data_IF_679733944917
#
_entry.id   IF_679733944917
#
_cell.length_a   1.000
_cell.length_b   1.000
_cell.length_c   1.000
_cell.angle_alpha   90.00
_cell.angle_beta   90.00
_cell.angle_gamma   90.00
#
_symmetry.space_group_name_H-M   'P 1'
#
loop_
_entity.id
_entity.type
_entity.pdbx_description
1 polymer ?
#
# COMPACT_ATOMS: atom_id res chain seq x y z
N UNK A 1 0.22 -14.28 -18.19
CA UNK A 1 -0.04 -14.20 -16.81
C UNK A 1 -0.66 -13.16 -16.68
N UNK A 2 -1.75 -13.18 -16.61
CA UNK A 2 -2.54 -11.97 -16.66
C UNK A 2 -3.88 -11.74 -15.19
N UNK A 3 -3.21 -11.95 -14.16
CA UNK A 3 -4.15 -11.36 -12.91
C UNK A 3 -3.30 -10.67 -12.16
N UNK A 4 -3.79 -9.26 -12.67
CA UNK A 4 -3.80 -8.12 -12.62
C UNK A 4 -4.86 -7.66 -11.46
N UNK A 5 -5.31 -7.86 -10.77
CA UNK A 5 -6.34 -7.51 -10.03
C UNK A 5 -7.59 -7.26 -10.53
N UNK A 6 -8.93 -8.20 -10.41
CA UNK A 6 -9.99 -7.90 -10.69
C UNK A 6 -11.08 -7.06 -10.51
N UNK A 7 -10.36 -6.70 -8.81
CA UNK A 7 -11.18 -5.17 -8.53
C UNK A 7 -9.60 -4.16 -8.20
N UNK A 8 -10.11 -3.03 -8.59
CA UNK A 8 -9.50 -1.96 -8.50
C UNK A 8 -8.96 -2.16 -6.74
N UNK A 9 -7.19 -1.75 -6.47
CA UNK A 9 -7.08 -1.17 -5.19
C UNK A 9 -7.47 -0.54 -4.12
N UNK A 10 -8.33 0.36 -4.43
CA UNK A 10 -9.60 1.56 -4.11
C UNK A 10 -8.08 1.96 -2.59
N UNK A 11 -7.38 3.10 -3.05
CA UNK A 11 -6.73 3.66 -2.28
C UNK A 11 -7.15 4.38 -0.74
N UNK A 12 -6.77 4.07 0.11
CA UNK A 12 -7.35 4.76 1.50
C UNK A 12 -6.17 5.66 2.09
N UNK A 13 -5.88 4.91 3.45
CA UNK A 13 -4.82 5.43 4.04
C UNK A 13 -3.53 5.97 3.63
N UNK A 14 -2.58 6.07 4.05
CA UNK A 14 -1.20 6.58 3.67
C UNK A 14 -0.49 6.81 4.67
N UNK A 15 0.72 7.03 4.71
CA UNK A 15 2.00 7.22 5.69
C UNK A 15 3.26 7.44 5.02
N UNK A 16 3.87 8.11 5.12
CA UNK A 16 5.00 8.99 4.56
C UNK A 16 6.24 8.63 5.27
N UNK A 17 7.51 8.14 5.06
CA UNK A 17 8.48 8.02 5.35
C UNK A 17 9.15 9.07 5.55
N UNK A 18 11.01 9.03 6.36
CA UNK A 18 11.45 10.11 6.35
C UNK A 18 12.34 10.52 5.09
N UNK A 19 12.73 9.61 4.09
CA UNK A 19 12.70 9.89 2.67
C UNK A 19 12.22 10.31 1.71
N UNK A 20 10.81 10.56 2.32
CA UNK A 20 9.59 11.34 1.44
C UNK A 20 8.66 9.83 0.48
N UNK A 21 9.20 8.58 0.56
CA UNK A 21 8.68 7.38 0.18
C UNK A 21 7.27 7.32 1.00
N UNK A 22 6.25 6.52 0.44
CA UNK A 22 4.68 6.58 0.37
C UNK A 22 4.51 4.75 0.78
N UNK A 23 4.24 4.97 2.15
CA UNK A 23 2.80 3.76 2.06
C UNK A 23 1.78 3.58 2.04
N UNK A 24 0.70 2.96 0.85
CA UNK A 24 -0.54 3.54 0.71
C UNK A 24 -1.21 1.84 0.79
N UNK A 25 -2.22 2.05 1.81
CA UNK A 25 -3.10 1.09 1.77
C UNK A 25 -4.30 1.04 0.39
N UNK A 26 -3.96 -0.72 0.11
CA UNK A 26 -4.94 -0.70 -1.01
C UNK A 26 -6.05 -2.34 -0.79
N UNK A 27 -7.36 -1.74 0.11
CA UNK A 27 -8.04 -2.29 0.92
C UNK A 27 -8.63 -3.66 -0.64
N UNK A 28 -8.58 -2.79 -1.64
CA UNK A 28 -9.35 -3.65 -2.73
C UNK A 28 -8.93 -4.70 -3.35
N UNK A 29 -7.58 -4.70 -2.82
CA UNK A 29 -6.26 -6.17 -3.47
C UNK A 29 -5.84 -6.48 -2.18
N UNK A 30 -6.27 -6.27 -0.73
CA UNK A 30 -5.66 -6.35 0.50
C UNK A 30 -3.76 -6.42 0.27
N UNK A 31 -3.81 -5.20 -0.07
CA UNK A 31 -2.22 -5.33 0.09
C UNK A 31 -2.03 -3.62 0.74
N UNK A 32 -0.44 -3.33 0.74
CA UNK A 32 0.16 -2.22 0.91
C UNK A 32 0.83 -2.24 -0.31
N UNK A 33 1.44 -0.85 -0.86
CA UNK A 33 1.80 -0.35 -1.92
C UNK A 33 3.00 0.20 -1.08
N UNK A 34 4.32 0.46 -1.68
CA UNK A 34 5.03 1.21 -1.31
C UNK A 34 5.94 1.44 -2.18
N UNK A 35 5.88 2.90 -2.27
CA UNK A 35 5.83 3.90 -3.86
C UNK A 35 6.84 4.69 -3.57
N UNK A 36 7.70 5.11 -4.26
CA UNK A 36 8.77 6.15 -4.09
C UNK A 36 8.21 7.59 -3.92
N UNK A 37 8.92 8.46 -3.58
CA UNK A 37 8.55 10.06 -3.73
C UNK A 37 7.96 10.42 -5.25
N UNK A 38 8.15 10.40 -6.19
CA UNK A 38 7.29 10.19 -7.55
C UNK A 38 6.16 9.24 -7.89
N UNK A 39 5.66 8.28 -7.22
CA UNK A 39 4.72 7.86 -7.19
C UNK A 39 4.95 6.06 -8.09
N UNK A 40 6.50 6.05 -8.32
CA UNK A 40 6.58 5.19 -8.57
C UNK A 40 6.47 3.81 -7.33
N UNK A 41 5.86 2.46 -7.97
CA UNK A 41 6.24 1.63 -6.81
C UNK A 41 7.57 0.63 -6.81
N UNK A 42 8.00 0.65 -5.57
CA UNK A 42 9.40 -0.14 -5.13
C UNK A 42 8.70 -1.71 -4.72
N UNK A 43 7.33 -1.19 -3.93
CA UNK A 43 7.41 -3.01 -3.37
C UNK A 43 5.77 -3.31 -3.33
N UNK A 44 5.22 -4.08 -2.68
CA UNK A 44 3.28 -4.52 -2.67
C UNK A 44 3.73 -5.82 -1.96
N UNK A 45 3.63 -5.53 -0.41
CA UNK A 45 3.03 -6.15 0.29
C UNK A 45 1.63 -6.89 0.36
N UNK A 46 1.37 -8.05 -0.19
CA UNK A 46 0.16 -8.88 0.47
C UNK A 46 -0.40 -9.31 1.83
N UNK A 47 -1.37 -8.76 2.23
CA UNK A 47 -2.16 -9.31 3.82
C UNK A 47 -3.04 -10.26 3.51
N UNK A 48 -2.80 -11.44 3.95
CA UNK A 48 -3.55 -12.82 3.74
C UNK A 48 -4.88 -12.71 4.73
N UNK A 49 -4.79 -12.06 5.52
CA UNK A 49 -6.22 -12.04 7.05
C UNK A 49 -6.41 -10.87 6.87
N UNK A 50 -6.17 -9.84 6.16
CA UNK A 50 -6.69 -8.20 7.01
C UNK A 50 -7.05 -7.78 5.63
N UNK A 51 -8.00 -6.79 6.10
CA UNK A 51 -8.22 -5.76 4.60
C UNK A 51 -7.57 -4.23 5.54
N UNK A 52 -6.28 -3.92 4.64
CA UNK A 52 -5.98 -2.66 5.04
C UNK A 52 -6.83 -1.67 4.72
N UNK A 53 -6.97 -0.91 6.04
CA UNK A 53 -8.02 0.62 5.51
C UNK A 53 -7.23 2.08 6.36
N UNK A 54 -6.26 1.57 6.87
CA UNK A 54 -5.15 2.94 7.58
C UNK A 54 -3.86 2.35 7.84
N UNK A 55 -2.70 2.95 7.58
CA UNK A 55 -1.52 2.62 8.36
C UNK A 55 -1.25 3.35 9.20
N UNK A 56 0.18 3.69 10.13
CA UNK A 56 0.85 4.48 10.45
C UNK A 56 2.30 4.18 10.67
N UNK A 57 3.60 5.10 10.97
CA UNK A 57 4.73 4.40 11.53
C UNK A 57 4.26 4.50 13.09
N UNK A 58 4.75 2.85 13.56
CA UNK A 58 4.60 3.01 15.29
C UNK A 58 6.31 3.64 15.65
N UNK A 59 6.67 3.92 16.95
CA UNK A 59 7.85 4.08 17.66
C UNK A 59 8.49 5.53 18.01
N UNK A 60 8.91 5.82 19.34
CA UNK A 60 9.06 4.60 20.31
C UNK A 60 7.85 4.68 20.83
#
# INVERSE_FOLDING_TARGET
MIRRFRDPGNPDGLAVDTEGNILQSLPGIRAIAYLDKTGTLIDLYHLPDWVPANLAFGGP
#
